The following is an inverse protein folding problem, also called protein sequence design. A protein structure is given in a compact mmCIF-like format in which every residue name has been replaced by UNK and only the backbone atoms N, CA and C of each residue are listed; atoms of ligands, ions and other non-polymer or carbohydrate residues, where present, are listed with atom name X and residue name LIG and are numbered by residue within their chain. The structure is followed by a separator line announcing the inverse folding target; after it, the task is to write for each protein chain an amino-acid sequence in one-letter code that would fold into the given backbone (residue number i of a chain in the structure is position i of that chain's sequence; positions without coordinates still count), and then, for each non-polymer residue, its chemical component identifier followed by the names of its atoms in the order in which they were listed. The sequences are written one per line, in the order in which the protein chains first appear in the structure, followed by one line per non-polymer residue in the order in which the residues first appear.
data_IF_945880879528
#
_entry.id   IF_945880879528
#
_cell.length_a   1.000
_cell.length_b   1.000
_cell.length_c   1.000
_cell.angle_alpha   90.00
_cell.angle_beta   90.00
_cell.angle_gamma   90.00
#
_symmetry.space_group_name_H-M   'P 1'
#
loop_
_entity.id
_entity.type
_entity.pdbx_description
1 polymer ?
#
# COMPACT_ATOMS: atom_id res chain seq x y z
N UNK A 1 -19.55 -17.94 -17.02
CA UNK A 1 -18.94 -18.92 -15.82
C UNK A 1 -19.51 -20.20 -16.24
N UNK A 2 -18.40 -21.08 -15.80
CA UNK A 2 -19.06 -22.56 -15.86
C UNK A 2 -18.07 -23.14 -16.66
N UNK A 3 -17.50 -22.68 -17.23
CA UNK A 3 -16.29 -22.71 -18.22
C UNK A 3 -15.33 -24.01 -17.90
N UNK A 4 -14.90 -25.00 -18.44
CA UNK A 4 -13.43 -25.61 -18.10
C UNK A 4 -12.15 -24.68 -18.18
N UNK A 5 -10.87 -24.26 -17.20
CA UNK A 5 -10.11 -23.21 -17.05
C UNK A 5 -9.14 -24.33 -16.51
N UNK A 6 -8.12 -24.49 -17.57
CA UNK A 6 -7.12 -25.01 -17.31
C UNK A 6 -5.58 -24.22 -16.81
N UNK A 7 -6.14 -24.75 -15.07
CA UNK A 7 -5.06 -24.10 -14.17
C UNK A 7 -3.23 -24.40 -14.16
N UNK A 8 -2.35 -23.65 -14.17
CA UNK A 8 -1.08 -24.26 -14.43
C UNK A 8 -0.48 -23.46 -13.01
N UNK A 9 0.32 -24.55 -12.24
CA UNK A 9 0.90 -23.98 -11.06
C UNK A 9 2.79 -24.60 -10.98
N UNK A 10 3.45 -23.92 -11.37
CA UNK A 10 4.69 -24.79 -11.76
C UNK A 10 4.70 -25.44 -12.89
N UNK A 11 5.19 -26.67 -12.58
CA UNK A 11 4.69 -27.88 -13.90
C UNK A 11 3.84 -28.82 -13.94
N UNK A 12 2.79 -28.58 -12.63
CA UNK A 12 1.28 -29.05 -12.46
C UNK A 12 0.03 -28.52 -12.94
N UNK A 13 -0.27 -29.09 -13.86
CA UNK A 13 -1.64 -28.54 -14.61
C UNK A 13 -2.84 -29.47 -14.54
N UNK A 14 -3.94 -28.68 -14.26
CA UNK A 14 -5.44 -29.59 -14.17
C UNK A 14 -6.57 -28.39 -14.63
N UNK A 15 -7.09 -29.21 -15.00
CA UNK A 15 -8.74 -28.67 -15.31
C UNK A 15 -9.48 -28.10 -14.15
N UNK A 16 -9.99 -27.06 -13.63
CA UNK A 16 -10.56 -26.62 -12.55
C UNK A 16 -12.33 -26.04 -13.30
N UNK A 17 -13.35 -26.10 -12.77
CA UNK A 17 -14.75 -26.11 -13.75
C UNK A 17 -15.42 -24.98 -12.04
N UNK A 18 -16.17 -24.30 -11.99
CA UNK A 18 -16.59 -23.41 -10.97
C UNK A 18 -18.40 -24.16 -11.40
N UNK A 19 -18.38 -25.17 -10.74
CA UNK A 19 -19.52 -26.00 -10.32
C UNK A 19 -20.72 -25.36 -9.83
N UNK A 20 -20.87 -24.31 -9.19
CA UNK A 20 -21.70 -23.72 -7.97
C UNK A 20 -22.02 -22.38 -8.42
N UNK A 21 -22.33 -22.09 -10.15
CA UNK A 21 -23.02 -21.33 -10.63
C UNK A 21 -24.43 -21.18 -10.83
N UNK A 22 -25.08 -20.67 -11.52
CA UNK A 22 -26.49 -21.06 -11.60
C UNK A 22 -26.77 -21.64 -13.48
N UNK A 23 -25.47 -21.06 -14.02
CA UNK A 23 -25.73 -21.84 -15.41
C UNK A 23 -25.12 -23.42 -15.06
N UNK A 24 -24.46 -23.77 -14.08
CA UNK A 24 -23.71 -25.40 -14.15
C UNK A 24 -24.87 -26.00 -13.04
N UNK A 25 -25.55 -25.54 -12.23
CA UNK A 25 -26.49 -26.13 -10.92
C UNK A 25 -27.74 -26.29 -11.07
N UNK A 26 -28.47 -25.15 -12.30
CA UNK A 26 -29.81 -25.35 -12.33
C UNK A 26 -30.93 -24.49 -10.87
N UNK A 27 -29.89 -24.66 -10.09
CA UNK A 27 -30.19 -23.79 -8.56
C UNK A 27 -30.32 -22.63 -8.48
N UNK A 28 -30.86 -21.83 -7.66
CA UNK A 28 -30.54 -20.59 -6.86
C UNK A 28 -29.01 -20.65 -6.60
N UNK A 29 -27.87 -19.04 -7.65
CA UNK A 29 -26.32 -19.06 -7.07
C UNK A 29 -26.14 -18.79 -5.50
N UNK A 30 -24.81 -19.92 -5.31
CA UNK A 30 -24.36 -20.20 -4.80
C UNK A 30 -23.24 -18.40 -4.53
N UNK A 31 -23.37 -18.47 -5.72
CA UNK A 31 -22.30 -16.93 -6.06
C UNK A 31 -23.53 -15.76 -7.24
N UNK A 32 -23.38 -14.77 -6.33
CA UNK A 32 -23.61 -13.41 -7.25
C UNK A 32 -22.47 -13.46 -8.75
N UNK A 33 -23.21 -13.95 -9.41
CA UNK A 33 -22.29 -13.94 -11.02
C UNK A 33 -22.21 -13.15 -11.80
N UNK A 34 -23.93 -12.29 -11.82
CA UNK A 34 -25.12 -11.52 -12.71
C UNK A 34 -24.20 -9.88 -12.10
N UNK A 35 -23.81 -9.66 -10.92
CA UNK A 35 -23.19 -8.52 -10.67
C UNK A 35 -22.26 -8.41 -10.87
N UNK A 36 -21.17 -7.44 -11.66
CA UNK A 36 -19.51 -7.45 -11.65
C UNK A 36 -19.19 -6.67 -10.00
N UNK A 37 -18.31 -7.42 -9.50
CA UNK A 37 -17.61 -6.94 -8.53
C UNK A 37 -16.48 -6.38 -9.10
N UNK A 38 -16.09 -4.66 -8.93
CA UNK A 38 -15.47 -4.30 -9.53
C UNK A 38 -13.91 -4.39 -8.79
N UNK A 39 -13.02 -4.44 -9.45
CA UNK A 39 -11.44 -5.16 -8.78
C UNK A 39 -10.61 -4.14 -8.76
N UNK A 40 -10.13 -3.25 -7.56
CA UNK A 40 -9.37 -2.39 -8.10
C UNK A 40 -7.96 -2.79 -7.06
N UNK A 41 -6.79 -2.55 -7.79
CA UNK A 41 -5.61 -2.59 -8.20
C UNK A 41 -4.59 -1.28 -7.67
N UNK A 42 -3.82 -2.26 -6.64
CA UNK A 42 -2.89 -1.48 -5.63
C UNK A 42 -1.94 -1.01 -6.29
N UNK A 43 -1.08 0.20 -6.73
CA UNK A 43 -0.02 0.28 -7.69
C UNK A 43 0.78 1.37 -7.21
N UNK A 44 1.72 1.64 -6.78
CA UNK A 44 2.50 3.36 -6.20
C UNK A 44 3.50 3.66 -7.52
N UNK A 45 3.80 2.61 -8.35
CA UNK A 45 5.00 2.82 -9.66
C UNK A 45 4.47 2.92 -10.54
N UNK A 46 5.19 3.86 -11.96
CA UNK A 46 4.81 4.04 -13.01
C UNK A 46 4.13 2.96 -14.01
N UNK A 47 5.08 1.85 -14.00
CA UNK A 47 4.74 0.62 -14.64
C UNK A 47 3.53 0.33 -14.05
N UNK A 48 3.12 0.18 -12.47
CA UNK A 48 1.96 -0.29 -12.05
C UNK A 48 0.58 0.04 -12.15
N UNK A 49 0.81 1.96 -12.29
CA UNK A 49 -0.25 2.65 -12.67
C UNK A 49 -0.83 2.75 -13.88
N UNK A 50 0.25 2.28 -15.07
CA UNK A 50 -0.50 2.28 -16.40
C UNK A 50 -1.05 0.37 -16.43
N UNK A 51 -0.70 -0.17 -15.56
CA UNK A 51 -1.81 -1.83 -15.30
C UNK A 51 -3.05 -1.08 -14.53
N UNK A 52 -3.02 -0.72 -13.61
CA UNK A 52 -4.06 -0.08 -13.34
C UNK A 52 -5.07 -0.16 -14.13
N UNK A 53 -4.07 1.16 -15.57
CA UNK A 53 -5.56 1.74 -16.75
C UNK A 53 -6.03 0.20 -17.53
N UNK A 54 -5.00 -0.44 -17.41
CA UNK A 54 -5.22 -1.32 -18.61
C UNK A 54 -6.17 -2.63 -18.52
N UNK A 55 -6.23 -2.92 -17.43
CA UNK A 55 -7.27 -3.96 -16.30
C UNK A 55 -7.64 -3.75 -15.01
N UNK A 56 -7.90 -2.67 -14.68
CA UNK A 56 -9.02 -2.84 -13.18
C UNK A 56 -10.13 -1.68 -13.51
N UNK A 57 -11.00 -2.04 -12.42
CA UNK A 57 -12.02 -1.05 -12.29
C UNK A 57 -11.86 0.24 -11.26
N UNK A 58 -10.54 0.29 -10.58
CA UNK A 58 -10.40 2.00 -10.15
C UNK A 58 -8.72 1.26 -9.56
N UNK A 59 -8.46 2.53 -8.72
CA UNK A 59 -7.13 2.62 -8.56
C UNK A 59 -6.73 2.64 -6.88
N UNK A 60 -6.09 2.33 -6.38
CA UNK A 60 -5.63 2.06 -4.75
C UNK A 60 -4.34 2.49 -4.64
N UNK A 61 -3.82 3.68 -3.84
CA UNK A 61 -2.67 4.23 -3.82
C UNK A 61 -2.26 4.46 -2.54
N UNK A 62 -1.37 4.99 -1.90
CA UNK A 62 -0.88 5.43 -0.90
C UNK A 62 -0.87 6.94 -1.28
N UNK A 63 -0.70 7.82 -0.32
CA UNK A 63 -0.34 8.70 -0.15
C UNK A 63 0.93 9.87 -0.58
N UNK A 64 2.09 8.74 -0.38
CA UNK A 64 3.30 8.92 -0.84
C UNK A 64 3.86 7.78 -1.78
N UNK A 65 2.95 7.51 -2.90
CA UNK A 65 3.35 7.37 -4.10
C UNK A 65 4.03 8.00 -4.86
N UNK A 66 4.90 7.63 -6.15
CA UNK A 66 5.47 8.81 -6.30
C UNK A 66 5.00 9.64 -7.14
N UNK A 67 5.01 10.54 -6.98
CA UNK A 67 4.54 12.15 -7.21
C UNK A 67 2.92 12.18 -6.62
N UNK A 68 2.60 11.56 -6.41
CA UNK A 68 1.04 11.29 -5.27
C UNK A 68 0.40 10.84 -6.85
N UNK A 69 -0.99 11.35 -6.31
CA UNK A 69 -2.23 10.97 -7.28
C UNK A 69 -2.14 11.99 -8.71
N UNK A 70 -1.48 13.23 -8.06
CA UNK A 70 -1.40 13.73 -9.78
C UNK A 70 -1.17 13.09 -10.46
N UNK A 71 -0.18 13.21 -10.43
CA UNK A 71 1.30 12.24 -11.30
C UNK A 71 0.84 11.16 -11.81
N UNK A 72 0.02 10.55 -10.85
CA UNK A 72 -0.36 8.64 -11.50
C UNK A 72 -1.24 9.02 -12.43
N UNK A 73 -2.24 9.91 -12.64
CA UNK A 73 -3.65 9.80 -13.00
C UNK A 73 -3.20 9.89 -14.54
N UNK A 74 -2.47 10.55 -15.14
CA UNK A 74 -2.44 10.83 -16.05
C UNK A 74 -1.73 9.33 -17.01
N UNK A 75 -0.93 8.70 -15.92
CA UNK A 75 -0.21 6.98 -16.18
C UNK A 75 -1.48 6.28 -16.46
N UNK A 76 -2.17 6.46 -15.43
CA UNK A 76 -3.56 5.36 -15.63
C UNK A 76 -4.51 5.65 -16.96
N UNK A 77 -4.78 6.91 -17.03
CA UNK A 77 -5.55 7.23 -18.00
C UNK A 77 -4.78 6.78 -19.80
N UNK A 78 -3.08 6.76 -19.70
CA UNK A 78 -2.59 5.91 -20.57
C UNK A 78 -2.89 4.29 -20.90
N UNK A 79 -3.02 4.12 -20.00
CA UNK A 79 -3.29 2.60 -19.75
C UNK A 79 -4.31 2.37 -20.17
N UNK A 80 -5.23 2.95 -19.71
CA UNK A 80 -7.16 2.61 -20.01
C UNK A 80 -7.51 2.82 -21.42
N UNK A 81 -6.56 4.25 -22.02
CA UNK A 81 -6.51 4.81 -23.37
C UNK A 81 -6.19 3.55 -24.59
N UNK A 82 -4.76 3.19 -23.98
CA UNK A 82 -4.18 1.76 -24.43
C UNK A 82 -5.13 0.86 -24.69
N UNK A 83 -5.97 0.09 -23.48
CA UNK A 83 -6.53 -0.41 -23.63
C UNK A 83 -8.02 -0.87 -24.28
N UNK A 84 -8.63 0.42 -24.04
CA UNK A 84 -10.11 0.69 -24.16
C UNK A 84 -10.84 0.32 -22.86
N UNK A 85 -10.06 0.41 -21.86
CA UNK A 85 -10.91 -0.10 -20.65
C UNK A 85 -11.37 1.46 -20.09
N UNK A 86 -12.73 1.35 -19.86
CA UNK A 86 -13.45 2.65 -18.90
C UNK A 86 -13.33 2.30 -17.02
N UNK A 87 -13.45 3.38 -16.27
CA UNK A 87 -13.97 3.47 -15.08
C UNK A 87 -15.29 3.74 -14.66
N UNK A 88 -16.53 3.49 -15.62
CA UNK A 88 -17.62 4.17 -15.42
C UNK A 88 -18.33 3.28 -14.46
N UNK A 89 -18.27 1.89 -14.44
CA UNK A 89 -19.01 1.27 -14.00
C UNK A 89 -18.86 1.23 -12.21
N UNK A 90 -17.52 1.57 -11.80
CA UNK A 90 -16.77 1.04 -10.49
C UNK A 90 -16.84 2.66 -9.64
N UNK A 91 -17.45 3.54 -10.39
CA UNK A 91 -17.60 5.16 -9.76
C UNK A 91 -16.36 5.72 -10.41
N UNK A 92 -15.97 5.67 -11.59
CA UNK A 92 -14.66 6.01 -12.28
C UNK A 92 -15.78 7.27 -13.40
N UNK A 93 -14.92 7.94 -14.28
CA UNK A 93 -15.61 8.31 -14.86
C UNK A 93 -14.43 8.40 -16.82
N UNK A 94 -15.29 7.66 -17.65
CA UNK A 94 -14.03 7.80 -18.80
C UNK A 94 -12.89 6.96 -18.27
N UNK A 95 -11.59 7.52 -18.82
CA UNK A 95 -10.50 7.14 -18.30
C UNK A 95 -9.89 7.68 -16.92
N UNK A 96 -10.61 8.05 -16.28
CA UNK A 96 -10.78 8.59 -15.05
C UNK A 96 -11.17 7.57 -13.51
N UNK A 97 -10.11 6.66 -13.02
CA UNK A 97 -10.46 5.63 -12.10
C UNK A 97 -10.97 6.47 -11.05
N UNK A 98 -11.50 5.69 -10.07
CA UNK A 98 -12.13 5.08 -9.07
C UNK A 98 -10.91 5.40 -7.85
N UNK A 99 -10.54 6.23 -7.33
CA UNK A 99 -9.54 6.48 -6.37
C UNK A 99 -9.49 5.95 -5.05
N UNK A 100 -8.97 5.08 -4.65
CA UNK A 100 -8.61 5.62 -2.97
C UNK A 100 -7.23 4.97 -2.35
N UNK A 101 -7.37 5.98 -1.33
CA UNK A 101 -6.03 6.09 -0.95
C UNK A 101 -5.95 5.46 0.62
N UNK A 102 -4.81 4.94 0.55
CA UNK A 102 -4.28 4.23 1.82
C UNK A 102 -3.34 5.16 2.89
N UNK A 103 -3.98 5.64 3.94
CA UNK A 103 -2.82 6.40 4.47
C UNK A 103 -3.63 6.51 5.96
N UNK A 104 -2.46 6.29 7.32
CA UNK A 104 -2.87 5.80 8.79
C UNK A 104 -3.43 7.33 9.27
N UNK A 105 -4.05 8.10 10.07
CA UNK A 105 -5.04 8.99 10.51
C UNK A 105 -4.54 8.82 12.32
N UNK A 106 -4.35 9.81 12.73
CA UNK A 106 -4.03 10.35 14.12
C UNK A 106 -4.68 11.31 14.52
N UNK A 107 -6.05 12.02 15.14
CA UNK A 107 -6.38 13.49 15.67
C UNK A 107 -5.36 13.87 16.74
N UNK A 108 -4.85 14.64 16.77
CA UNK A 108 -4.01 15.12 17.70
C UNK A 108 -5.24 15.86 19.26
N UNK A 109 -4.70 15.28 20.35
CA UNK A 109 -5.21 15.57 21.51
C UNK A 109 -4.66 16.95 22.19
N UNK A 110 -5.28 17.58 22.83
CA UNK A 110 -4.96 19.23 23.40
C UNK A 110 -3.17 18.92 24.37
N UNK A 111 -2.72 19.73 23.70
CA UNK A 111 -1.20 19.54 24.24
C UNK A 111 -0.08 18.42 23.17
N UNK A 112 -0.65 17.52 22.71
CA UNK A 112 0.00 17.02 21.22
C UNK A 112 0.76 17.67 20.59
N UNK A 113 1.73 17.03 19.96
CA UNK A 113 2.38 17.50 18.81
C UNK A 113 2.67 15.98 18.01
N UNK A 114 3.40 16.35 16.69
CA UNK A 114 3.50 14.79 15.75
C UNK A 114 4.66 13.89 16.78
N UNK A 115 5.30 14.66 17.58
CA UNK A 115 6.61 14.10 18.30
C UNK A 115 5.93 13.52 19.87
N UNK A 116 4.89 13.48 20.06
CA UNK A 116 3.91 12.55 21.13
C UNK A 116 3.98 11.16 20.92
N UNK A 117 4.38 10.30 22.00
CA UNK A 117 4.52 9.05 21.99
C UNK A 117 3.22 8.43 21.57
N UNK A 118 1.99 8.35 21.87
CA UNK A 118 1.12 8.36 21.51
C UNK A 118 0.82 8.40 20.00
N UNK A 119 0.71 9.17 19.04
CA UNK A 119 0.89 9.49 17.95
C UNK A 119 2.24 8.90 16.89
N UNK A 120 3.52 8.80 17.35
CA UNK A 120 4.19 7.80 16.92
C UNK A 120 3.91 6.79 16.73
N UNK A 121 3.58 6.18 18.16
CA UNK A 121 3.09 4.77 18.22
C UNK A 121 2.19 4.72 16.95
N UNK A 122 0.84 5.21 17.12
CA UNK A 122 -0.25 4.93 16.39
C UNK A 122 0.24 4.95 14.51
N UNK A 123 0.81 5.84 14.17
CA UNK A 123 1.34 6.30 13.02
C UNK A 123 2.70 5.55 12.04
N UNK A 124 3.66 5.16 13.34
CA UNK A 124 4.82 5.17 13.27
C UNK A 124 4.35 3.64 12.38
N UNK A 125 3.89 2.39 12.82
CA UNK A 125 3.91 1.24 12.24
C UNK A 125 3.64 1.65 10.85
N UNK A 126 2.57 2.30 10.34
CA UNK A 126 2.12 1.85 8.72
C UNK A 126 3.48 3.33 7.98
N UNK A 127 4.32 4.08 8.77
CA UNK A 127 5.45 4.92 8.32
C UNK A 127 6.70 4.14 7.97
N UNK A 128 6.99 3.32 9.37
CA UNK A 128 8.23 2.80 9.21
C UNK A 128 8.25 1.76 7.87
N UNK A 129 7.61 0.85 7.24
CA UNK A 129 8.22 0.41 5.81
C UNK A 129 8.76 0.96 4.95
N UNK A 130 8.48 2.31 4.66
CA UNK A 130 9.47 3.38 3.90
C UNK A 130 10.50 3.47 4.00
N UNK A 131 11.73 3.28 5.31
CA UNK A 131 12.84 3.06 6.02
C UNK A 131 13.20 1.56 5.69
N UNK A 132 12.31 0.41 6.11
CA UNK A 132 12.62 -1.24 6.17
C UNK A 132 12.59 -0.89 3.94
N UNK A 133 12.32 -0.11 3.00
CA UNK A 133 12.04 -0.69 1.74
C UNK A 133 13.70 0.15 1.65
N UNK A 134 14.13 1.41 2.04
CA UNK A 134 15.20 1.98 2.02
C UNK A 134 16.32 1.11 2.23
N UNK A 135 15.94 0.26 3.47
CA UNK A 135 17.41 -0.85 3.74
C UNK A 135 17.32 -1.85 2.81
N UNK A 136 16.14 -2.33 2.30
CA UNK A 136 15.92 -3.64 1.45
C UNK A 136 16.67 -3.01 -0.04
N UNK A 137 16.54 -1.88 -0.54
CA UNK A 137 17.22 -1.45 -1.29
C UNK A 137 18.89 -1.14 -1.59
N UNK A 138 19.41 -0.98 -0.39
CA UNK A 138 20.83 -0.56 -0.30
C UNK A 138 21.40 -1.63 0.61
N UNK A 139 21.08 -2.72 1.52
CA UNK A 139 21.31 -3.80 2.17
C UNK A 139 20.72 -4.94 2.24
N UNK A 140 19.42 -5.24 1.76
CA UNK A 140 18.82 -6.05 1.07
C UNK A 140 19.31 -7.01 0.90
N UNK A 141 18.74 -8.58 0.84
CA UNK A 141 19.58 -9.85 -0.18
C UNK A 141 19.12 -9.11 -1.72
N UNK A 142 20.08 -9.05 -2.97
CA UNK A 142 20.08 -8.75 -3.98
C UNK A 142 19.60 -7.32 -4.44
N UNK A 143 20.52 -5.88 -3.52
CA UNK A 143 20.45 -4.71 -3.24
C UNK A 143 21.19 -3.97 -4.10
N UNK A 144 20.80 -4.13 -5.45
CA UNK A 144 21.54 -2.97 -6.21
C UNK A 144 20.71 -1.91 -7.14
N UNK A 145 19.77 -1.10 -6.17
CA UNK A 145 18.85 -0.37 -6.87
C UNK A 145 18.78 0.75 -6.26
N UNK A 146 20.20 1.30 -6.08
CA UNK A 146 20.35 2.90 -5.28
C UNK A 146 19.07 3.36 -4.82
N UNK A 147 19.74 3.88 -3.35
CA UNK A 147 19.16 4.45 -2.01
C UNK A 147 18.93 5.99 -2.38
N UNK A 148 17.65 6.49 -2.29
CA UNK A 148 17.21 8.05 -1.94
C UNK A 148 18.10 8.76 -0.79
N UNK A 149 18.08 7.81 0.04
CA UNK A 149 18.79 8.54 1.41
C UNK A 149 19.87 7.53 2.01
N UNK A 150 20.90 7.65 1.72
CA UNK A 150 22.13 6.68 2.25
C UNK A 150 22.38 7.09 3.58
N UNK A 151 21.95 7.76 4.21
CA UNK A 151 22.48 8.38 5.44
C UNK A 151 21.10 7.65 6.23
N UNK A 152 20.21 7.81 5.74
CA UNK A 152 18.95 6.95 6.60
C UNK A 152 19.25 5.50 6.78
N UNK A 153 19.23 5.07 5.64
CA UNK A 153 19.12 3.89 5.03
C UNK A 153 20.95 3.07 5.69
N UNK A 154 21.50 4.17 5.79
CA UNK A 154 23.00 3.40 6.93
C UNK A 154 22.79 3.56 8.43
N UNK A 155 21.97 5.06 8.71
CA UNK A 155 21.57 4.69 10.53
C UNK A 155 20.37 3.38 10.84
N UNK A 156 19.61 3.06 9.65
CA UNK A 156 18.62 1.66 9.78
C UNK A 156 19.15 0.38 10.53
N UNK A 157 20.18 0.59 9.33
CA UNK A 157 21.81 -0.67 8.68
C UNK A 157 22.15 -0.98 10.51
N UNK A 158 22.53 -0.21 10.74
CA UNK A 158 22.93 0.09 12.41
C UNK A 158 22.56 -0.60 13.42
N UNK A 159 21.25 0.17 13.49
CA UNK A 159 20.01 -0.45 13.90
C UNK A 159 19.60 -1.52 14.57
N UNK A 160 19.53 -1.89 13.45
CA UNK A 160 18.75 -3.51 13.08
C UNK A 160 20.28 -4.21 13.11
N UNK A 161 21.17 -3.95 12.76
CA UNK A 161 22.29 -4.89 13.11
C UNK A 161 22.35 -5.34 14.75
N UNK A 162 22.64 -4.03 15.57
CA UNK A 162 22.39 -4.06 17.07
C UNK A 162 20.97 -4.80 17.61
N UNK A 163 19.99 -4.53 17.02
CA UNK A 163 18.87 -5.21 17.50
C UNK A 163 19.05 -6.74 17.19
N UNK A 164 19.40 -7.43 16.07
CA UNK A 164 19.53 -9.10 15.57
C UNK A 164 20.29 -9.16 16.57
N UNK A 165 21.64 -9.21 16.80
CA UNK A 165 23.04 -9.17 18.10
C UNK A 165 22.09 -9.57 19.52
N UNK A 166 21.52 -8.63 19.42
CA UNK A 166 20.46 -8.83 20.97
C UNK A 166 19.64 -9.97 21.08
N UNK A 167 19.56 -10.89 20.07
CA UNK A 167 18.51 -11.91 19.80
C UNK A 167 19.59 -13.22 20.64
N UNK A 168 18.53 -14.25 21.55
CA UNK A 168 19.04 -15.63 20.71
C UNK A 168 18.57 -16.53 20.93
N UNK A 169 19.36 -17.11 20.10
CA UNK A 169 20.98 -16.60 19.04
C UNK A 169 20.55 -15.71 18.30
N UNK A 170 21.71 -14.90 18.41
CA UNK A 170 21.64 -13.82 16.93
C UNK A 170 21.45 -14.11 15.90
N UNK A 171 20.53 -13.02 15.22
CA UNK A 171 20.16 -13.56 13.83
C UNK A 171 21.64 -13.13 12.96
N UNK A 172 21.85 -14.07 12.35
CA UNK A 172 22.66 -14.20 10.95
C UNK A 172 22.82 -12.88 10.18
N UNK A 173 23.73 -12.87 9.24
CA UNK A 173 23.44 -11.29 8.72
C UNK A 173 22.44 -12.15 7.33
N UNK A 174 22.75 -12.92 6.65
CA UNK A 174 21.82 -13.98 5.81
C UNK A 174 20.44 -13.42 5.78
N UNK A 175 19.72 -13.27 6.80
CA UNK A 175 18.67 -13.70 7.28
C UNK A 175 18.14 -12.30 8.26
N UNK A 176 18.93 -11.24 8.12
CA UNK A 176 18.58 -9.76 8.92
C UNK A 176 17.56 -9.16 8.29
N UNK A 177 17.08 -9.38 7.29
CA UNK A 177 16.03 -9.10 7.22
C UNK A 177 14.84 -9.47 7.33
N UNK A 178 14.28 -10.43 7.86
CA UNK A 178 13.52 -11.15 8.86
C UNK A 178 13.67 -10.09 10.33
N UNK A 179 14.48 -9.31 10.62
CA UNK A 179 14.30 -8.78 11.50
C UNK A 179 13.95 -7.08 11.28
N UNK A 180 14.24 -6.79 9.98
CA UNK A 180 13.73 -5.38 9.41
C UNK A 180 11.90 -5.85 9.58
N UNK A 181 11.63 -6.57 8.81
CA UNK A 181 10.25 -7.07 8.58
C UNK A 181 9.61 -7.09 9.44
N UNK A 182 10.12 -7.67 10.85
CA UNK A 182 8.87 -7.85 11.99
C UNK A 182 8.77 -6.13 12.48
N UNK A 183 7.27 -7.14 12.82
CA UNK A 183 6.14 -5.80 13.50
C UNK A 183 5.71 -4.95 12.55
N UNK A 184 6.32 -5.35 11.10
CA UNK A 184 5.76 -4.45 10.00
C UNK A 184 4.51 -4.15 9.81
N UNK A 185 3.89 -2.78 9.62
CA UNK A 185 2.46 -2.52 9.69
C UNK A 185 1.54 -2.32 11.12
N UNK A 186 2.21 -3.85 12.05
CA UNK A 186 1.51 -3.85 13.53
C UNK A 186 2.32 -3.40 14.54
N UNK A 187 3.39 -2.94 14.39
CA UNK A 187 4.15 -1.81 15.84
C UNK A 187 5.81 -1.30 15.23
N UNK A 188 6.25 -0.82 16.18
CA UNK A 188 7.67 -0.20 15.97
C UNK A 188 8.43 -1.16 17.15
N UNK A 189 9.54 -1.65 16.36
CA UNK A 189 10.51 -2.11 17.55
C UNK A 189 11.02 -1.01 18.33
N UNK A 190 11.36 -1.41 19.57
CA UNK A 190 12.04 -1.31 20.56
C UNK A 190 12.92 0.03 20.09
N UNK A 191 13.32 1.33 19.99
CA UNK A 191 14.28 2.38 19.77
C UNK A 191 13.70 2.30 18.00
N UNK A 192 12.77 1.63 17.22
CA UNK A 192 12.65 2.26 15.83
C UNK A 192 11.83 3.09 15.95
N UNK A 193 11.26 3.92 17.08
CA UNK A 193 10.57 5.25 16.86
C UNK A 193 11.59 6.38 16.33
N UNK A 194 12.80 6.44 16.67
CA UNK A 194 13.56 7.41 16.12
C UNK A 194 13.92 7.53 14.39
N UNK A 195 13.20 6.37 14.03
CA UNK A 195 13.13 6.75 12.26
C UNK A 195 11.90 7.47 11.99
N UNK A 196 10.61 7.56 12.77
CA UNK A 196 9.54 7.80 12.40
C UNK A 196 9.49 9.20 12.55
N UNK A 197 9.80 10.11 11.51
CA UNK A 197 9.56 11.74 11.47
C UNK A 197 8.37 12.36 11.61
N UNK A 198 8.42 13.55 11.78
CA UNK A 198 6.96 14.67 12.29
C UNK A 198 7.19 15.09 10.63
N UNK A 199 7.96 14.91 9.69
CA UNK A 199 8.07 15.58 8.19
C UNK A 199 7.39 14.33 7.50
N UNK A 200 7.62 13.24 8.09
CA UNK A 200 7.10 11.71 7.49
C UNK A 200 5.01 11.74 7.85
N UNK A 201 4.99 12.03 9.17
CA UNK A 201 3.49 12.10 9.29
C UNK A 201 2.46 12.98 8.99
N UNK A 202 3.36 14.20 8.89
CA UNK A 202 2.65 15.28 7.80
C UNK A 202 2.19 14.78 6.86
N UNK A 203 2.54 14.10 6.01
CA UNK A 203 2.16 13.53 4.70
C UNK A 203 0.91 12.58 4.64
N UNK A 204 0.50 12.36 5.86
CA UNK A 204 -0.49 11.44 6.92
C UNK A 204 -2.07 12.44 7.09
N UNK A 205 -3.07 12.01 7.39
CA UNK A 205 -3.95 12.42 8.25
C UNK A 205 -3.89 12.26 9.41
N UNK A 206 -2.73 13.08 9.99
CA UNK A 206 -2.46 13.42 11.42
C UNK A 206 -2.02 14.43 11.63
N UNK A 207 -2.57 15.21 12.59
CA UNK A 207 -2.56 16.45 13.32
C UNK A 207 -3.79 17.30 14.01
N UNK A 208 -4.55 18.27 13.70
CA UNK A 208 -5.35 19.06 14.05
C UNK A 208 -6.63 18.44 13.59
N UNK A 209 -7.74 18.51 14.03
CA UNK A 209 -9.23 18.37 13.00
C UNK A 209 -8.82 19.38 11.94
N UNK A 210 -8.57 20.56 11.99
CA UNK A 210 -8.40 21.55 10.91
C UNK A 210 -7.55 21.34 10.00
N UNK A 211 -6.64 20.44 10.57
CA UNK A 211 -5.80 20.67 9.33
C UNK A 211 -6.09 18.94 8.87
N UNK A 212 -6.34 17.97 9.53
CA UNK A 212 -6.84 16.94 8.82
C UNK A 212 -7.88 17.18 7.95
N UNK A 213 -8.99 17.95 8.19
CA UNK A 213 -10.09 18.51 7.11
C UNK A 213 -9.49 19.43 5.68
N UNK A 214 -8.81 19.90 5.76
CA UNK A 214 -7.63 20.47 5.38
C UNK A 214 -7.13 19.68 4.01
N UNK A 215 -6.39 18.71 4.68
CA UNK A 215 -5.51 17.73 3.92
C UNK A 215 -6.75 16.88 3.05
N UNK A 216 -7.78 16.73 3.86
CA UNK A 216 -9.02 16.17 3.03
C UNK A 216 -9.23 16.70 1.74
N UNK A 217 -9.60 18.11 2.08
CA UNK A 217 -9.98 18.90 0.92
C UNK A 217 -8.42 19.01 -0.44
N UNK A 218 -7.08 19.13 0.17
CA UNK A 218 -5.97 18.91 -0.63
C UNK A 218 -6.46 17.31 -1.61
N UNK A 219 -6.70 16.51 -1.03
CA UNK A 219 -6.73 14.61 -1.12
C UNK A 219 -7.62 14.74 -2.52
N UNK A 220 -8.98 15.55 -2.04
CA UNK A 220 -10.02 15.68 -3.31
C UNK A 220 -10.09 16.37 -4.33
N UNK A 221 -9.10 17.39 -4.60
CA UNK A 221 -8.47 18.66 -5.29
C UNK A 221 -7.67 17.73 -6.21
N UNK A 222 -6.85 16.56 -5.64
CA UNK A 222 -6.14 15.91 -6.49
C UNK A 222 -6.52 14.34 -7.00
N UNK A 223 -8.04 14.60 -6.96
CA UNK A 223 -8.43 13.74 -7.76
C UNK A 223 -8.82 12.37 -6.48
N UNK A 224 -8.65 12.62 -5.58
CA UNK A 224 -9.00 11.01 -4.44
C UNK A 224 -10.72 11.38 -4.14
N UNK A 225 -11.21 9.74 -4.13
CA UNK A 225 -12.67 9.72 -3.86
C UNK A 225 -12.82 8.98 -2.67
N UNK A 226 -11.84 8.44 -2.15
CA UNK A 226 -12.03 7.70 -0.81
C UNK A 226 -10.46 7.97 -0.26
N UNK A 227 -10.97 7.84 1.07
CA UNK A 227 -9.70 7.37 1.82
C UNK A 227 -9.94 6.35 2.89
N UNK A 228 -9.21 5.24 2.56
CA UNK A 228 -8.85 4.03 3.77
C UNK A 228 -7.89 4.42 4.74
N UNK A 229 -8.33 4.52 5.80
CA UNK A 229 -8.02 4.49 6.78
C UNK A 229 -7.53 3.48 7.76
N UNK A 230 -5.76 2.81 8.03
CA UNK A 230 -5.57 2.17 9.10
C UNK A 230 -6.29 2.40 10.83
N UNK A 231 -7.21 2.08 10.99
CA UNK A 231 -7.56 2.20 12.29
C UNK A 231 -6.10 1.71 13.15
N UNK A 232 -5.83 2.09 14.06
CA UNK A 232 -5.35 2.02 15.33
C UNK A 232 -5.97 2.17 16.13
N UNK A 233 -6.21 0.90 17.06
CA UNK A 233 -6.46 1.18 18.35
C UNK A 233 -5.71 1.08 19.53
#
# INVERSE_FOLDING_TARGET
AGDDVLFREGQRERWIRLIHSKANSGSDEFFNSEDPIPVMLAANGPRGQKIVGEISDGWITTSRASGGVPEGLPRVAEGATASGNTFDHAGGVGTKPYVTVLTPACVLREGETLASERVIRNVGPALIPGVHAMWERGYGPGSNLGMDDPDMAGMYDRYIREYGDRRSPPTPDDRRYLDVHEGHYVYLKEGEEQFVSPEAMATTLTGSADQINQRLDELEADGVNNVAMAAVT
#
